data_IF_790223879452
#
_entry.id   IF_790223879452
#
_cell.length_a   1.000
_cell.length_b   1.000
_cell.length_c   1.000
_cell.angle_alpha   90.00
_cell.angle_beta   90.00
_cell.angle_gamma   90.00
#
_symmetry.space_group_name_H-M   'P 1'
#
loop_
_entity.id
_entity.type
_entity.pdbx_description
1 polymer ?
2 non-polymer ?
3 non-polymer ?
4 non-polymer ?
5 non-polymer ?
6 non-polymer ?
7 water ?
#
# COMPACT_ATOMS: atom_id res chain seq x y z
N UNK A 3 -26.39 16.48 -2.11
CA UNK A 3 -25.31 17.37 -1.73
C UNK A 3 -24.78 17.03 -0.33
N UNK A 4 -25.59 16.25 0.41
CA UNK A 4 -25.26 15.81 1.76
C UNK A 4 -25.72 14.35 1.87
N UNK A 5 -24.95 13.46 1.26
CA UNK A 5 -25.39 12.13 0.86
C UNK A 5 -25.46 11.17 2.05
N UNK A 6 -26.21 10.09 1.86
CA UNK A 6 -26.46 9.09 2.90
C UNK A 6 -25.95 7.73 2.46
N UNK A 7 -25.18 7.08 3.33
CA UNK A 7 -24.75 5.69 3.17
C UNK A 7 -25.49 4.84 4.21
N UNK A 8 -25.98 3.68 3.78
CA UNK A 8 -26.72 2.78 4.64
C UNK A 8 -25.99 1.45 4.80
N UNK A 9 -26.08 0.86 5.98
CA UNK A 9 -25.62 -0.51 6.22
C UNK A 9 -26.86 -1.40 6.23
N UNK A 10 -26.88 -2.41 5.36
CA UNK A 10 -28.05 -3.25 5.17
C UNK A 10 -28.06 -4.48 6.07
N UNK A 11 -27.09 -4.62 6.95
CA UNK A 11 -27.11 -5.63 7.99
C UNK A 11 -27.57 -5.07 9.33
N UNK A 12 -27.28 -3.80 9.61
CA UNK A 12 -27.64 -3.16 10.87
C UNK A 12 -28.64 -2.03 10.74
N UNK A 13 -29.02 -1.64 9.52
CA UNK A 13 -29.90 -0.50 9.26
C UNK A 13 -29.33 0.81 9.77
N UNK A 14 -28.01 0.88 9.95
CA UNK A 14 -27.34 2.09 10.40
C UNK A 14 -27.12 3.02 9.23
N UNK A 15 -27.45 4.30 9.42
CA UNK A 15 -27.25 5.30 8.38
C UNK A 15 -26.23 6.32 8.88
N UNK A 16 -25.41 6.79 7.95
CA UNK A 16 -24.44 7.83 8.19
C UNK A 16 -24.53 8.85 7.07
N UNK A 17 -24.41 10.13 7.42
CA UNK A 17 -24.48 11.22 6.46
C UNK A 17 -23.08 11.70 6.12
N UNK A 18 -22.77 11.74 4.83
CA UNK A 18 -21.45 12.13 4.34
C UNK A 18 -21.53 13.56 3.83
N UNK A 19 -20.77 14.45 4.46
CA UNK A 19 -20.56 15.80 3.97
C UNK A 19 -19.11 16.08 3.59
N UNK A 20 -18.19 15.19 3.96
CA UNK A 20 -16.78 15.35 3.64
C UNK A 20 -16.53 15.29 2.13
N UNK A 21 -17.41 14.63 1.38
CA UNK A 21 -17.23 14.54 -0.06
C UNK A 21 -17.31 15.89 -0.75
N UNK A 22 -17.84 16.91 -0.07
CA UNK A 22 -17.83 18.26 -0.62
C UNK A 22 -16.41 18.78 -0.79
N UNK A 23 -15.50 18.42 0.11
CA UNK A 23 -14.12 18.85 -0.01
C UNK A 23 -13.35 18.03 -1.04
N UNK A 24 -14.01 17.09 -1.71
CA UNK A 24 -13.37 16.29 -2.73
C UNK A 24 -12.90 17.16 -3.90
N UNK A 25 -11.81 16.76 -4.52
CA UNK A 25 -11.14 17.62 -5.49
C UNK A 25 -10.93 16.90 -6.82
N UNK A 26 -10.14 15.83 -6.82
CA UNK A 26 -9.84 15.08 -8.05
C UNK A 26 -11.08 14.44 -8.63
N UNK A 27 -10.92 13.73 -9.73
CA UNK A 27 -12.03 13.10 -10.42
C UNK A 27 -11.93 11.58 -10.34
N UNK A 28 -13.08 10.92 -10.39
CA UNK A 28 -13.19 9.50 -10.09
C UNK A 28 -13.09 8.60 -11.32
N UNK A 29 -13.28 9.16 -12.51
CA UNK A 29 -13.44 8.38 -13.71
C UNK A 29 -14.89 8.08 -14.04
N UNK A 30 -15.78 8.14 -13.06
CA UNK A 30 -17.20 7.94 -13.31
C UNK A 30 -17.84 9.19 -13.88
N UNK A 31 -18.94 9.01 -14.60
CA UNK A 31 -19.76 10.13 -15.03
C UNK A 31 -21.20 9.86 -14.60
N UNK A 32 -22.07 10.81 -14.89
CA UNK A 32 -23.51 10.61 -14.66
C UNK A 32 -24.05 9.42 -15.46
N UNK A 33 -23.34 9.00 -16.50
CA UNK A 33 -23.83 7.95 -17.38
C UNK A 33 -22.99 6.67 -17.34
N UNK A 34 -21.88 6.64 -16.59
CA UNK A 34 -21.09 5.43 -16.50
C UNK A 34 -20.37 5.38 -15.16
N UNK A 35 -20.38 4.19 -14.55
CA UNK A 35 -19.66 3.96 -13.31
C UNK A 35 -18.47 3.07 -13.60
N UNK A 36 -17.27 3.56 -13.24
CA UNK A 36 -16.01 2.86 -13.43
C UNK A 36 -15.40 2.37 -12.11
N UNK A 37 -16.21 2.24 -11.06
CA UNK A 37 -15.65 1.85 -9.77
C UNK A 37 -15.03 0.48 -9.71
N UNK A 38 -15.08 -0.31 -10.80
CA UNK A 38 -14.35 -1.57 -10.84
C UNK A 38 -13.13 -1.53 -11.78
N UNK A 39 -12.82 -0.36 -12.37
CA UNK A 39 -11.61 -0.24 -13.17
C UNK A 39 -10.44 -0.07 -12.23
N UNK A 40 -9.34 -0.80 -12.49
CA UNK A 40 -8.23 -0.84 -11.53
C UNK A 40 -7.44 0.47 -11.49
N UNK A 41 -7.04 0.99 -12.66
CA UNK A 41 -6.24 2.21 -12.75
C UNK A 41 -6.98 3.24 -13.61
N UNK A 42 -7.91 3.99 -13.04
CA UNK A 42 -8.67 4.96 -13.84
C UNK A 42 -7.84 6.19 -14.16
N UNK A 43 -7.92 6.64 -15.41
CA UNK A 43 -7.27 7.86 -15.86
C UNK A 43 -7.82 8.26 -17.22
N UNK A 52 4.99 17.49 -15.34
CA UNK A 52 5.74 18.52 -14.62
C UNK A 52 4.81 19.65 -14.18
N UNK A 53 4.78 19.91 -12.87
CA UNK A 53 3.85 20.85 -12.28
C UNK A 53 4.45 22.24 -12.22
N UNK A 54 3.61 23.25 -12.48
CA UNK A 54 4.07 24.63 -12.56
C UNK A 54 3.50 25.44 -11.40
N UNK A 55 4.07 26.63 -11.19
CA UNK A 55 3.78 27.40 -9.99
C UNK A 55 2.38 27.99 -10.00
N UNK A 56 1.79 28.13 -11.19
CA UNK A 56 0.39 28.56 -11.29
C UNK A 56 -0.52 27.63 -10.50
N UNK A 57 -0.29 26.33 -10.61
CA UNK A 57 -1.11 25.36 -9.91
C UNK A 57 -0.64 25.11 -8.48
N UNK A 58 0.59 25.50 -8.15
CA UNK A 58 1.18 25.08 -6.88
C UNK A 58 0.57 25.83 -5.70
N UNK A 59 0.32 27.14 -5.85
CA UNK A 59 -0.08 27.88 -4.67
C UNK A 59 -1.49 27.54 -4.18
N UNK A 60 -2.51 27.44 -5.06
CA UNK A 60 -3.82 26.98 -4.56
C UNK A 60 -3.73 25.67 -3.82
N UNK A 61 -2.92 24.73 -4.33
CA UNK A 61 -2.74 23.44 -3.67
C UNK A 61 -2.03 23.58 -2.34
N UNK A 62 -1.00 24.44 -2.27
CA UNK A 62 -0.33 24.70 -1.00
C UNK A 62 -1.27 25.35 0.00
N UNK A 63 -2.00 26.39 -0.44
CA UNK A 63 -2.92 27.09 0.44
C UNK A 63 -4.01 26.15 0.95
N UNK A 64 -4.60 25.35 0.06
CA UNK A 64 -5.64 24.42 0.47
C UNK A 64 -5.11 23.45 1.50
N UNK A 65 -3.86 22.99 1.31
CA UNK A 65 -3.25 22.07 2.26
C UNK A 65 -2.95 22.77 3.58
N UNK A 66 -2.34 23.95 3.51
CA UNK A 66 -2.00 24.68 4.73
C UNK A 66 -3.25 25.07 5.50
N UNK A 67 -4.33 25.44 4.79
CA UNK A 67 -5.56 25.84 5.47
C UNK A 67 -6.15 24.68 6.27
N UNK A 68 -5.92 23.44 5.83
CA UNK A 68 -6.43 22.31 6.60
C UNK A 68 -5.43 21.87 7.67
N UNK A 69 -4.13 22.04 7.42
CA UNK A 69 -3.15 21.76 8.45
C UNK A 69 -3.35 22.69 9.65
N UNK A 70 -3.44 24.00 9.41
CA UNK A 70 -3.57 24.94 10.52
C UNK A 70 -4.94 24.83 11.17
N UNK A 71 -5.94 24.36 10.44
CA UNK A 71 -7.23 24.05 11.03
C UNK A 71 -7.14 22.82 11.94
N UNK A 72 -6.17 21.95 11.72
CA UNK A 72 -6.08 20.72 12.49
C UNK A 72 -5.41 20.91 13.84
N UNK A 73 -4.57 21.94 14.00
CA UNK A 73 -3.93 22.22 15.27
C UNK A 73 -4.65 23.35 16.01
N UNK A 74 -5.91 23.62 15.66
CA UNK A 74 -6.77 24.59 16.35
C UNK A 74 -6.30 26.03 16.17
N UNK A 75 -5.64 26.35 15.05
CA UNK A 75 -5.16 27.70 14.79
C UNK A 75 -5.47 28.11 13.35
N UNK A 76 -6.74 27.97 12.98
CA UNK A 76 -7.20 28.36 11.66
C UNK A 76 -7.08 29.87 11.47
N UNK A 77 -6.32 30.28 10.46
CA UNK A 77 -6.31 31.66 10.02
C UNK A 77 -5.62 32.64 10.95
N UNK A 78 -4.77 32.17 11.85
CA UNK A 78 -4.06 33.07 12.74
C UNK A 78 -2.89 33.71 11.99
N UNK A 79 -2.11 34.52 12.73
CA UNK A 79 -0.94 35.15 12.13
C UNK A 79 0.12 34.11 11.78
N UNK A 80 0.32 33.11 12.64
CA UNK A 80 1.23 32.03 12.30
C UNK A 80 0.79 31.31 11.03
N UNK A 81 -0.52 31.22 10.80
CA UNK A 81 -1.01 30.66 9.54
C UNK A 81 -0.73 31.62 8.39
N UNK A 82 -1.15 32.88 8.53
CA UNK A 82 -1.02 33.83 7.42
C UNK A 82 0.45 34.05 7.04
N UNK A 83 1.35 34.03 8.03
CA UNK A 83 2.76 34.21 7.71
C UNK A 83 3.31 33.02 6.93
N UNK A 84 2.90 31.80 7.30
CA UNK A 84 3.33 30.62 6.57
C UNK A 84 2.77 30.61 5.16
N UNK A 85 1.52 31.06 4.99
CA UNK A 85 0.96 31.21 3.66
C UNK A 85 1.78 32.16 2.80
N UNK A 86 2.11 33.32 3.35
CA UNK A 86 2.95 34.28 2.63
C UNK A 86 4.35 33.73 2.42
N UNK A 87 4.91 33.11 3.46
CA UNK A 87 6.25 32.52 3.34
C UNK A 87 6.33 31.53 2.19
N UNK A 88 5.30 30.70 2.02
CA UNK A 88 5.28 29.70 0.95
C UNK A 88 4.98 30.37 -0.40
N UNK A 89 4.04 31.31 -0.42
CA UNK A 89 3.77 32.10 -1.62
C UNK A 89 5.04 32.75 -2.16
N UNK A 90 5.86 33.29 -1.25
CA UNK A 90 7.11 33.92 -1.70
C UNK A 90 8.14 32.88 -2.12
N UNK A 91 8.14 31.70 -1.51
CA UNK A 91 9.06 30.66 -1.95
C UNK A 91 8.68 30.11 -3.31
N UNK A 92 7.37 29.91 -3.56
CA UNK A 92 6.93 29.50 -4.88
C UNK A 92 7.22 30.60 -5.91
N UNK A 93 7.08 31.87 -5.53
CA UNK A 93 7.47 32.94 -6.43
C UNK A 93 8.97 32.85 -6.76
N UNK A 94 9.80 32.69 -5.73
CA UNK A 94 11.24 32.71 -5.96
C UNK A 94 11.71 31.41 -6.62
N UNK A 95 11.32 30.26 -6.05
CA UNK A 95 11.90 28.98 -6.44
C UNK A 95 10.98 28.15 -7.35
N UNK A 96 9.77 28.62 -7.61
CA UNK A 96 8.77 27.88 -8.40
C UNK A 96 8.42 26.54 -7.75
N UNK A 97 8.76 26.36 -6.47
CA UNK A 97 8.33 25.24 -5.66
C UNK A 97 8.48 25.65 -4.20
N UNK A 98 8.46 24.69 -3.27
CA UNK A 98 8.60 25.01 -1.87
C UNK A 98 8.94 23.76 -1.09
N UNK A 99 9.24 23.95 0.20
CA UNK A 99 9.63 22.88 1.10
C UNK A 99 8.68 22.84 2.30
N UNK A 100 8.20 21.64 2.62
CA UNK A 100 7.33 21.43 3.76
C UNK A 100 8.11 21.47 5.07
N UNK A 101 7.49 22.02 6.11
CA UNK A 101 8.01 21.84 7.45
C UNK A 101 7.85 20.39 7.87
N UNK A 102 8.69 19.97 8.81
CA UNK A 102 8.63 18.60 9.31
C UNK A 102 7.24 18.26 9.82
N UNK A 103 6.63 19.17 10.58
CA UNK A 103 5.27 18.95 11.04
C UNK A 103 4.29 18.75 9.88
N UNK A 104 4.36 19.62 8.88
CA UNK A 104 3.50 19.51 7.70
C UNK A 104 3.75 18.21 6.94
N UNK A 105 5.00 17.75 6.90
CA UNK A 105 5.31 16.49 6.24
C UNK A 105 4.63 15.32 6.95
N UNK A 106 4.70 15.30 8.28
CA UNK A 106 4.10 14.21 9.06
C UNK A 106 2.57 14.25 8.93
N UNK A 107 1.98 15.44 9.08
CA UNK A 107 0.55 15.62 8.84
C UNK A 107 0.18 15.13 7.43
N UNK A 108 0.86 15.69 6.42
CA UNK A 108 0.61 15.27 5.04
C UNK A 108 0.63 13.77 4.88
N UNK A 109 1.69 13.11 5.35
CA UNK A 109 1.77 11.66 5.18
C UNK A 109 0.62 10.94 5.89
N UNK A 110 0.30 11.36 7.12
CA UNK A 110 -0.73 10.66 7.87
C UNK A 110 -2.08 10.76 7.18
N UNK A 111 -2.35 11.89 6.51
CA UNK A 111 -3.64 12.08 5.87
C UNK A 111 -3.71 11.48 4.47
N UNK A 112 -2.55 11.30 3.80
CA UNK A 112 -2.56 10.46 2.60
C UNK A 112 -3.01 9.04 2.92
N UNK A 113 -2.59 8.50 4.07
CA UNK A 113 -3.10 7.20 4.50
C UNK A 113 -4.57 7.28 4.89
N UNK A 114 -4.92 8.25 5.74
CA UNK A 114 -6.32 8.45 6.12
C UNK A 114 -7.22 8.51 4.90
N UNK A 115 -6.75 9.12 3.81
CA UNK A 115 -7.61 9.32 2.64
C UNK A 115 -7.54 8.16 1.65
N UNK A 116 -6.79 7.11 1.96
CA UNK A 116 -6.60 5.99 1.03
C UNK A 116 -7.88 5.15 0.99
N UNK A 117 -8.73 5.39 0.00
CA UNK A 117 -10.05 4.76 -0.02
C UNK A 117 -9.99 3.25 -0.23
N UNK A 118 -8.91 2.73 -0.79
CA UNK A 118 -8.81 1.29 -1.00
C UNK A 118 -8.19 0.53 0.18
N UNK A 119 -7.93 1.21 1.31
CA UNK A 119 -7.23 0.60 2.43
C UNK A 119 -8.21 0.28 3.55
N UNK A 120 -8.30 -1.01 3.90
CA UNK A 120 -9.18 -1.45 4.99
C UNK A 120 -8.56 -1.23 6.36
N UNK A 121 -7.27 -0.92 6.41
CA UNK A 121 -6.56 -0.79 7.66
C UNK A 121 -6.47 0.60 8.24
N UNK A 122 -7.24 1.56 7.72
CA UNK A 122 -6.99 2.96 8.05
C UNK A 122 -7.30 3.33 9.50
N UNK A 123 -7.93 2.44 10.28
CA UNK A 123 -8.22 2.74 11.68
C UNK A 123 -6.94 3.16 12.41
N UNK A 124 -5.78 2.82 11.83
CA UNK A 124 -4.47 3.04 12.43
C UNK A 124 -3.77 4.28 11.91
N UNK A 125 -4.47 5.13 11.14
CA UNK A 125 -3.81 6.11 10.29
C UNK A 125 -3.00 7.12 11.10
N UNK A 126 -3.42 7.42 12.32
CA UNK A 126 -2.76 8.44 13.11
C UNK A 126 -1.47 7.96 13.76
N UNK A 127 -1.31 6.64 13.93
CA UNK A 127 -0.08 6.07 14.47
C UNK A 127 0.79 5.59 13.31
N UNK A 128 1.27 6.54 12.53
CA UNK A 128 2.22 6.31 11.46
C UNK A 128 3.55 6.95 11.84
N UNK A 129 4.64 6.20 11.69
CA UNK A 129 5.97 6.72 11.94
C UNK A 129 6.55 7.23 10.62
N UNK A 130 6.91 8.52 10.58
CA UNK A 130 7.34 9.17 9.35
C UNK A 130 8.84 9.37 9.41
N UNK A 131 9.56 8.83 8.45
CA UNK A 131 11.02 9.00 8.37
C UNK A 131 11.32 9.98 7.27
N UNK A 132 11.90 11.12 7.64
CA UNK A 132 12.21 12.18 6.69
C UNK A 132 13.56 11.89 6.04
N UNK A 133 13.55 11.50 4.77
CA UNK A 133 14.77 11.22 4.02
C UNK A 133 15.00 12.24 2.91
N UNK A 134 14.46 13.45 3.09
CA UNK A 134 14.61 14.45 2.05
C UNK A 134 16.04 15.00 1.96
N UNK A 135 16.95 14.59 2.84
CA UNK A 135 18.35 14.97 2.72
C UNK A 135 19.17 13.93 1.97
N UNK A 136 18.55 12.84 1.54
CA UNK A 136 19.22 11.77 0.80
C UNK A 136 19.66 12.29 -0.57
N UNK A 137 20.82 11.80 -1.03
CA UNK A 137 21.32 12.19 -2.35
C UNK A 137 21.78 11.03 -3.22
N UNK A 138 22.02 9.84 -2.68
CA UNK A 138 22.59 8.75 -3.45
C UNK A 138 21.75 7.49 -3.28
N UNK A 139 21.95 6.56 -4.20
CA UNK A 139 21.38 5.22 -4.08
C UNK A 139 21.77 4.56 -2.77
N UNK A 140 23.07 4.62 -2.42
CA UNK A 140 23.52 4.02 -1.17
C UNK A 140 22.81 4.64 0.03
N UNK A 141 22.56 5.95 -0.01
CA UNK A 141 21.81 6.57 1.05
C UNK A 141 20.39 6.04 1.14
N UNK A 142 19.76 5.83 -0.01
CA UNK A 142 18.42 5.24 -0.04
C UNK A 142 18.43 3.85 0.59
N UNK A 143 19.42 3.03 0.23
CA UNK A 143 19.54 1.70 0.82
C UNK A 143 19.62 1.77 2.34
N UNK A 144 20.50 2.64 2.86
CA UNK A 144 20.62 2.82 4.29
C UNK A 144 19.29 3.26 4.91
N UNK A 145 18.67 4.29 4.32
CA UNK A 145 17.38 4.72 4.83
C UNK A 145 16.34 3.60 4.77
N UNK A 146 16.38 2.78 3.72
CA UNK A 146 15.36 1.73 3.59
C UNK A 146 15.65 0.59 4.55
N UNK A 147 16.94 0.31 4.82
CA UNK A 147 17.26 -0.72 5.79
C UNK A 147 16.77 -0.31 7.18
N UNK A 148 16.97 0.95 7.55
CA UNK A 148 16.47 1.42 8.84
C UNK A 148 14.95 1.39 8.89
N UNK A 149 14.29 1.68 7.77
CA UNK A 149 12.84 1.56 7.72
C UNK A 149 12.43 0.12 8.01
N UNK A 150 13.02 -0.84 7.29
CA UNK A 150 12.68 -2.24 7.49
C UNK A 150 12.88 -2.66 8.95
N UNK A 151 14.04 -2.34 9.51
CA UNK A 151 14.32 -2.77 10.88
C UNK A 151 13.31 -2.18 11.85
N UNK A 152 12.98 -0.89 11.69
CA UNK A 152 12.01 -0.27 12.59
C UNK A 152 10.63 -0.88 12.42
N UNK A 153 10.11 -0.90 11.19
CA UNK A 153 8.76 -1.38 10.95
C UNK A 153 8.58 -2.83 11.39
N UNK A 154 9.65 -3.63 11.37
CA UNK A 154 9.49 -5.03 11.71
C UNK A 154 9.43 -5.23 13.22
N UNK A 155 10.22 -4.48 13.97
CA UNK A 155 10.23 -4.48 15.44
C UNK A 155 10.15 -5.90 15.98
N UNK A 156 10.92 -6.79 15.36
CA UNK A 156 11.05 -8.17 15.79
C UNK A 156 9.73 -8.93 15.69
N UNK A 157 8.89 -8.53 14.74
CA UNK A 157 7.59 -9.13 14.57
C UNK A 157 6.46 -8.33 15.17
N UNK A 158 6.76 -7.42 16.09
CA UNK A 158 5.76 -6.50 16.63
C UNK A 158 5.62 -5.31 15.67
N UNK A 159 5.03 -5.61 14.50
CA UNK A 159 5.12 -4.72 13.34
C UNK A 159 4.56 -3.34 13.67
N UNK A 160 5.22 -2.31 13.12
CA UNK A 160 4.86 -0.91 13.33
C UNK A 160 4.77 -0.24 11.97
N UNK A 161 3.71 0.55 11.76
CA UNK A 161 3.53 1.23 10.49
C UNK A 161 4.51 2.37 10.33
N UNK A 162 5.02 2.55 9.12
CA UNK A 162 6.02 3.58 8.88
C UNK A 162 6.09 3.93 7.40
N UNK A 163 6.62 5.12 7.12
CA UNK A 163 6.87 5.60 5.77
C UNK A 163 8.21 6.32 5.77
N UNK A 164 8.97 6.17 4.68
CA UNK A 164 10.22 6.89 4.46
C UNK A 164 10.05 7.73 3.20
N UNK A 165 10.37 9.03 3.29
CA UNK A 165 9.99 10.00 2.26
C UNK A 165 11.27 10.58 1.68
N UNK A 166 11.56 10.26 0.43
CA UNK A 166 12.76 10.73 -0.25
C UNK A 166 12.48 12.06 -0.92
N UNK A 167 13.53 12.76 -1.39
CA UNK A 167 13.30 14.12 -1.91
C UNK A 167 12.17 14.19 -2.94
N UNK A 168 11.44 15.30 -2.89
CA UNK A 168 10.33 15.50 -3.80
C UNK A 168 10.83 15.67 -5.22
N UNK A 169 9.92 15.47 -6.18
CA UNK A 169 10.22 15.72 -7.57
C UNK A 169 10.47 17.21 -7.78
N UNK A 170 11.57 17.54 -8.46
CA UNK A 170 11.86 18.92 -8.82
C UNK A 170 11.41 19.21 -10.25
N UNK A 171 12.25 18.85 -11.23
CA UNK A 171 11.97 19.12 -12.64
C UNK A 171 11.26 17.97 -13.34
N UNK A 172 11.63 16.73 -13.02
CA UNK A 172 11.04 15.58 -13.66
C UNK A 172 12.08 14.53 -14.04
N UNK A 173 13.23 14.97 -14.53
CA UNK A 173 14.31 14.05 -14.88
C UNK A 173 15.23 13.76 -13.70
N UNK A 174 14.95 14.31 -12.53
CA UNK A 174 15.72 14.03 -11.31
C UNK A 174 14.76 13.44 -10.28
N UNK A 175 14.24 12.25 -10.58
CA UNK A 175 13.31 11.58 -9.69
C UNK A 175 14.03 10.54 -8.84
N UNK A 176 13.68 10.52 -7.56
CA UNK A 176 14.03 9.40 -6.68
C UNK A 176 12.98 8.31 -6.84
N UNK A 177 13.42 7.08 -7.09
CA UNK A 177 12.49 5.98 -7.33
C UNK A 177 13.02 4.67 -6.74
N UNK A 178 12.14 3.96 -6.04
CA UNK A 178 12.33 2.55 -5.76
C UNK A 178 11.68 1.75 -6.88
N UNK A 179 12.49 1.05 -7.67
CA UNK A 179 11.96 0.33 -8.82
C UNK A 179 11.21 -0.93 -8.41
N UNK A 180 11.47 -1.46 -7.22
CA UNK A 180 10.64 -2.55 -6.72
C UNK A 180 9.24 -2.05 -6.41
N UNK A 181 8.25 -2.93 -6.61
CA UNK A 181 6.89 -2.57 -6.25
C UNK A 181 6.64 -2.72 -4.75
N UNK A 182 7.42 -3.59 -4.10
CA UNK A 182 7.48 -3.70 -2.64
C UNK A 182 8.92 -3.93 -2.24
N UNK A 183 9.29 -3.46 -1.05
CA UNK A 183 10.67 -3.59 -0.60
C UNK A 183 11.08 -5.05 -0.50
N UNK A 184 10.15 -5.92 -0.06
CA UNK A 184 10.42 -7.34 0.06
C UNK A 184 9.42 -8.07 -0.85
N UNK A 185 9.93 -8.71 -1.88
CA UNK A 185 9.13 -9.55 -2.76
C UNK A 185 9.95 -10.77 -3.15
N UNK A 186 9.25 -11.85 -3.47
CA UNK A 186 9.92 -13.06 -3.94
C UNK A 186 10.11 -13.00 -5.45
N UNK A 187 11.15 -13.66 -5.93
CA UNK A 187 11.48 -13.62 -7.34
C UNK A 187 10.54 -14.52 -8.15
N UNK A 188 10.42 -14.19 -9.43
CA UNK A 188 9.70 -15.04 -10.36
C UNK A 188 10.57 -15.42 -11.54
N UNK A 189 10.72 -16.72 -11.76
CA UNK A 189 11.53 -17.23 -12.87
C UNK A 189 10.64 -18.08 -13.75
N UNK A 190 10.57 -17.72 -15.04
CA UNK A 190 10.01 -18.63 -16.01
C UNK A 190 10.96 -19.80 -16.21
N UNK A 191 10.46 -20.85 -16.84
CA UNK A 191 11.24 -22.07 -17.01
C UNK A 191 11.39 -22.39 -18.49
N UNK A 192 12.30 -23.29 -18.86
CA UNK A 192 12.35 -23.73 -20.27
C UNK A 192 11.04 -24.33 -20.74
N UNK A 193 10.30 -25.00 -19.86
CA UNK A 193 9.01 -25.57 -20.21
C UNK A 193 7.86 -24.59 -20.04
N UNK A 194 8.15 -23.29 -19.89
CA UNK A 194 7.13 -22.26 -19.85
C UNK A 194 6.57 -21.93 -18.48
N UNK A 195 6.48 -22.92 -17.59
CA UNK A 195 5.92 -22.69 -16.26
C UNK A 195 6.85 -21.76 -15.46
N UNK A 196 6.41 -21.40 -14.25
CA UNK A 196 7.05 -20.35 -13.47
C UNK A 196 7.44 -20.87 -12.09
N UNK A 197 8.65 -20.50 -11.66
CA UNK A 197 9.13 -20.77 -10.30
C UNK A 197 9.07 -19.49 -9.48
N UNK A 198 8.58 -19.61 -8.25
CA UNK A 198 8.50 -18.45 -7.37
C UNK A 198 7.22 -17.67 -7.61
N UNK A 199 7.34 -16.35 -7.70
CA UNK A 199 6.16 -15.51 -7.84
C UNK A 199 6.04 -15.03 -9.28
N UNK A 200 5.05 -15.53 -10.04
CA UNK A 200 4.89 -15.05 -11.42
C UNK A 200 4.69 -13.54 -11.55
N UNK A 201 4.22 -12.87 -10.49
CA UNK A 201 3.96 -11.44 -10.56
C UNK A 201 5.21 -10.66 -10.91
N UNK A 202 6.36 -11.12 -10.42
CA UNK A 202 7.60 -10.37 -10.47
C UNK A 202 8.56 -10.93 -11.50
N UNK A 203 8.06 -11.73 -12.45
CA UNK A 203 8.95 -12.34 -13.44
C UNK A 203 9.68 -11.27 -14.24
N UNK A 204 8.98 -10.19 -14.62
CA UNK A 204 9.63 -9.13 -15.38
C UNK A 204 10.64 -8.37 -14.54
N UNK A 205 10.26 -7.98 -13.32
CA UNK A 205 11.19 -7.25 -12.46
C UNK A 205 12.40 -8.11 -12.10
N UNK A 206 12.16 -9.41 -11.87
CA UNK A 206 13.26 -10.33 -11.60
C UNK A 206 14.24 -10.39 -12.77
N UNK A 207 13.74 -10.22 -14.01
CA UNK A 207 14.64 -10.15 -15.16
C UNK A 207 15.46 -8.87 -15.15
N UNK A 208 14.81 -7.73 -14.85
CA UNK A 208 15.49 -6.44 -14.91
C UNK A 208 16.68 -6.42 -13.94
N UNK A 209 16.49 -6.99 -12.75
CA UNK A 209 17.60 -7.12 -11.81
C UNK A 209 18.76 -7.88 -12.44
N UNK A 210 18.47 -8.94 -13.21
CA UNK A 210 19.54 -9.71 -13.83
C UNK A 210 20.19 -8.91 -14.94
N UNK A 211 19.40 -8.17 -15.72
CA UNK A 211 19.95 -7.31 -16.75
C UNK A 211 20.86 -6.25 -16.16
N UNK A 212 20.57 -5.80 -14.94
CA UNK A 212 21.43 -4.88 -14.22
C UNK A 212 22.54 -5.58 -13.45
N UNK A 213 22.53 -6.91 -13.38
CA UNK A 213 23.65 -7.64 -12.84
C UNK A 213 23.36 -8.53 -11.64
N UNK A 214 22.10 -8.70 -11.28
CA UNK A 214 21.76 -9.58 -10.17
C UNK A 214 22.11 -11.02 -10.52
N UNK A 215 22.64 -11.75 -9.55
CA UNK A 215 22.93 -13.17 -9.69
C UNK A 215 21.90 -13.94 -8.87
N UNK A 216 20.96 -14.57 -9.57
CA UNK A 216 19.78 -15.15 -8.94
C UNK A 216 20.07 -16.53 -8.38
N UNK A 217 19.68 -16.79 -7.13
CA UNK A 217 19.72 -18.16 -6.61
C UNK A 217 18.66 -19.08 -7.17
N UNK A 218 17.85 -18.58 -8.11
CA UNK A 218 16.80 -19.29 -8.83
C UNK A 218 16.14 -20.40 -8.00
N UNK A 219 15.42 -20.00 -6.96
CA UNK A 219 14.57 -20.91 -6.22
C UNK A 219 13.16 -20.35 -6.15
N UNK A 220 12.45 -20.77 -5.10
CA UNK A 220 11.08 -20.30 -4.87
C UNK A 220 11.12 -18.93 -4.20
N UNK A 221 11.27 -18.94 -2.89
CA UNK A 221 11.12 -17.73 -2.08
C UNK A 221 12.47 -17.03 -1.91
N UNK A 222 13.04 -16.59 -3.05
CA UNK A 222 14.26 -15.79 -3.07
C UNK A 222 13.89 -14.31 -2.98
N UNK A 223 14.32 -13.66 -1.90
CA UNK A 223 14.02 -12.25 -1.70
C UNK A 223 14.73 -11.43 -2.78
N UNK A 224 13.99 -10.55 -3.46
CA UNK A 224 14.64 -9.78 -4.51
C UNK A 224 15.56 -8.70 -3.92
N UNK A 225 16.57 -8.27 -4.67
CA UNK A 225 17.37 -7.12 -4.24
C UNK A 225 16.61 -5.83 -4.51
N UNK A 226 17.11 -4.75 -3.93
CA UNK A 226 16.53 -3.43 -4.15
C UNK A 226 17.16 -2.77 -5.36
N UNK A 227 16.33 -2.11 -6.17
CA UNK A 227 16.78 -1.38 -7.34
C UNK A 227 16.45 0.09 -7.10
N UNK A 228 17.43 0.85 -6.62
CA UNK A 228 17.17 2.19 -6.11
C UNK A 228 17.74 3.23 -7.08
N UNK A 229 16.89 4.15 -7.50
CA UNK A 229 17.24 5.25 -8.39
C UNK A 229 17.22 6.55 -7.59
N UNK A 230 18.34 7.25 -7.57
CA UNK A 230 18.45 8.49 -6.81
C UNK A 230 18.68 9.65 -7.76
N UNK A 231 17.85 10.69 -7.64
CA UNK A 231 18.06 11.96 -8.34
C UNK A 231 18.21 11.74 -9.84
N UNK A 232 17.36 10.87 -10.39
CA UNK A 232 17.35 10.59 -11.82
C UNK A 232 18.43 9.66 -12.32
N UNK A 233 19.51 9.46 -11.57
CA UNK A 233 20.60 8.61 -12.03
C UNK A 233 20.14 7.16 -12.18
N UNK A 234 20.89 6.41 -13.00
CA UNK A 234 20.56 5.01 -13.24
C UNK A 234 20.52 4.24 -11.92
N UNK A 235 19.62 3.29 -11.78
CA UNK A 235 19.44 2.61 -10.50
C UNK A 235 20.50 1.55 -10.23
N UNK A 236 20.59 1.17 -8.96
CA UNK A 236 21.67 0.32 -8.46
C UNK A 236 21.10 -0.75 -7.54
N UNK A 237 21.77 -1.91 -7.52
CA UNK A 237 21.27 -3.08 -6.82
C UNK A 237 21.87 -3.16 -5.42
N UNK A 238 21.02 -3.42 -4.42
CA UNK A 238 21.47 -3.61 -3.05
C UNK A 238 20.72 -4.77 -2.42
N UNK A 239 21.45 -5.66 -1.74
CA UNK A 239 20.85 -6.81 -1.07
C UNK A 239 20.48 -6.42 0.36
N UNK A 240 19.20 -6.56 0.70
CA UNK A 240 18.78 -6.30 2.08
C UNK A 240 19.44 -7.35 2.96
N UNK A 241 20.09 -6.97 4.06
CA UNK A 241 20.69 -7.98 4.95
C UNK A 241 19.64 -9.00 5.37
N UNK A 242 19.91 -10.28 5.17
CA UNK A 242 18.88 -11.28 5.42
C UNK A 242 18.39 -11.29 6.86
N UNK A 243 19.24 -10.90 7.83
CA UNK A 243 18.78 -10.77 9.22
C UNK A 243 17.67 -9.74 9.37
N UNK A 244 17.50 -8.85 8.40
CA UNK A 244 16.47 -7.83 8.45
C UNK A 244 15.18 -8.28 7.80
N UNK A 245 15.16 -9.41 7.12
CA UNK A 245 13.98 -9.88 6.40
C UNK A 245 13.35 -11.01 7.21
N UNK A 246 12.32 -10.67 7.98
CA UNK A 246 11.62 -11.65 8.80
C UNK A 246 10.66 -12.46 7.92
N UNK A 247 10.71 -13.78 8.07
CA UNK A 247 9.84 -14.67 7.31
C UNK A 247 9.19 -15.66 8.26
N UNK A 248 7.97 -16.05 7.89
CA UNK A 248 7.12 -16.97 8.63
C UNK A 248 6.97 -18.25 7.79
N UNK A 249 7.34 -19.42 8.30
CA UNK A 249 6.98 -20.66 7.60
C UNK A 249 5.53 -21.03 7.88
N UNK A 250 4.83 -21.48 6.86
CA UNK A 250 3.38 -21.69 6.93
C UNK A 250 3.11 -23.13 7.31
N UNK A 251 2.51 -23.32 8.47
CA UNK A 251 2.10 -24.64 8.95
C UNK A 251 0.63 -24.58 9.37
N UNK A 252 0.00 -25.75 9.45
CA UNK A 252 -1.41 -25.79 9.82
C UNK A 252 -1.59 -26.39 11.21
N UNK A 253 -2.57 -25.91 11.99
CA UNK A 253 -2.75 -26.44 13.34
C UNK A 253 -3.38 -27.82 13.39
N UNK A 254 -3.91 -28.32 12.26
CA UNK A 254 -4.46 -29.67 12.18
C UNK A 254 -3.65 -30.56 11.24
N UNK A 255 -3.32 -30.10 10.04
CA UNK A 255 -2.75 -30.94 9.00
C UNK A 255 -1.22 -30.86 9.08
N UNK A 256 -0.58 -31.94 9.50
CA UNK A 256 0.87 -31.95 9.62
C UNK A 256 1.55 -32.07 8.27
N UNK A 257 0.86 -32.61 7.25
CA UNK A 257 1.44 -32.61 5.91
C UNK A 257 1.56 -31.20 5.34
N UNK A 258 0.93 -30.21 5.98
CA UNK A 258 0.97 -28.84 5.47
C UNK A 258 2.37 -28.25 5.55
N UNK A 259 3.19 -28.70 6.51
CA UNK A 259 4.58 -28.25 6.59
C UNK A 259 5.36 -28.64 5.34
N UNK A 260 5.10 -29.84 4.81
CA UNK A 260 5.81 -30.31 3.63
C UNK A 260 5.47 -29.50 2.39
N UNK A 261 4.37 -28.75 2.42
CA UNK A 261 4.13 -27.77 1.36
C UNK A 261 5.28 -26.78 1.30
N UNK A 262 5.99 -26.61 2.41
CA UNK A 262 7.18 -25.77 2.42
C UNK A 262 6.90 -24.33 2.06
N UNK A 263 5.71 -23.84 2.37
CA UNK A 263 5.41 -22.45 2.08
C UNK A 263 5.93 -21.56 3.19
N UNK A 264 6.22 -20.31 2.82
CA UNK A 264 6.61 -19.28 3.76
C UNK A 264 6.32 -17.94 3.11
N UNK A 265 6.17 -16.92 3.94
CA UNK A 265 5.94 -15.58 3.42
C UNK A 265 6.72 -14.58 4.28
N UNK A 266 6.93 -13.41 3.71
CA UNK A 266 7.62 -12.38 4.46
C UNK A 266 6.65 -11.65 5.37
N UNK A 267 7.18 -11.10 6.47
CA UNK A 267 6.32 -10.48 7.45
C UNK A 267 5.88 -9.06 7.12
N UNK A 268 6.66 -8.33 6.34
CA UNK A 268 6.50 -6.89 6.23
C UNK A 268 5.91 -6.50 4.87
N UNK A 269 4.65 -6.08 4.78
CA UNK A 269 4.11 -5.53 3.53
C UNK A 269 4.45 -4.05 3.39
N UNK A 270 5.13 -3.70 2.31
CA UNK A 270 5.81 -2.40 2.22
C UNK A 270 5.78 -1.98 0.75
N UNK A 271 4.84 -1.10 0.43
CA UNK A 271 4.60 -0.67 -0.93
C UNK A 271 5.57 0.44 -1.29
N UNK A 272 6.25 0.30 -2.42
CA UNK A 272 7.29 1.25 -2.79
C UNK A 272 7.14 1.88 -4.17
N UNK A 273 6.07 1.59 -4.91
CA UNK A 273 5.93 2.06 -6.28
C UNK A 273 4.91 3.17 -6.43
N UNK A 274 4.39 3.70 -5.33
CA UNK A 274 3.36 4.73 -5.39
C UNK A 274 3.96 6.10 -5.15
N UNK A 275 3.14 7.13 -5.42
CA UNK A 275 3.58 8.51 -5.32
C UNK A 275 2.74 9.21 -4.24
N UNK A 276 3.42 9.92 -3.34
CA UNK A 276 2.77 10.68 -2.28
C UNK A 276 2.61 12.13 -2.70
N UNK A 277 1.37 12.62 -2.69
CA UNK A 277 1.10 14.02 -3.02
C UNK A 277 0.71 14.78 -1.75
N UNK A 278 1.45 15.85 -1.46
CA UNK A 278 1.19 16.72 -0.33
C UNK A 278 1.30 18.17 -0.80
N UNK A 279 0.22 18.93 -0.63
CA UNK A 279 0.25 20.35 -0.97
C UNK A 279 0.70 20.62 -2.39
N UNK A 280 0.37 19.73 -3.32
CA UNK A 280 0.83 19.85 -4.68
C UNK A 280 2.27 19.44 -4.91
N UNK A 281 3.01 19.02 -3.89
CA UNK A 281 4.34 18.47 -4.08
C UNK A 281 4.26 16.96 -4.23
N UNK A 282 5.11 16.43 -5.11
CA UNK A 282 5.07 15.03 -5.49
C UNK A 282 6.31 14.32 -4.97
N UNK A 283 6.10 13.27 -4.16
CA UNK A 283 7.17 12.44 -3.63
C UNK A 283 7.12 11.09 -4.35
N UNK A 284 8.00 10.93 -5.35
CA UNK A 284 8.01 9.76 -6.22
C UNK A 284 8.55 8.51 -5.54
N UNK A 285 9.28 8.65 -4.43
CA UNK A 285 9.80 7.51 -3.69
C UNK A 285 9.35 7.68 -2.26
N UNK A 286 8.46 6.82 -1.81
CA UNK A 286 7.88 7.01 -0.49
C UNK A 286 7.44 5.69 0.10
N UNK A 287 8.30 4.67 0.16
CA UNK A 287 7.88 3.35 0.66
C UNK A 287 7.20 3.46 2.01
N UNK A 288 6.09 2.73 2.15
CA UNK A 288 5.30 2.71 3.38
C UNK A 288 4.86 1.28 3.68
N UNK A 289 4.72 0.97 4.97
CA UNK A 289 4.54 -0.41 5.38
C UNK A 289 3.59 -0.49 6.56
N UNK A 290 2.88 -1.61 6.64
CA UNK A 290 2.05 -1.91 7.79
C UNK A 290 2.18 -3.35 8.25
N UNK A 291 1.04 -4.03 8.39
CA UNK A 291 1.02 -5.47 8.59
C UNK A 291 -0.04 -6.06 7.68
N UNK A 292 0.11 -7.35 7.42
CA UNK A 292 -0.76 -8.05 6.49
C UNK A 292 -2.11 -8.35 7.11
N UNK A 293 -3.16 -8.25 6.29
CA UNK A 293 -4.37 -9.04 6.48
C UNK A 293 -4.12 -10.41 5.87
N UNK A 294 -4.49 -11.46 6.61
CA UNK A 294 -4.15 -12.81 6.20
C UNK A 294 -4.51 -13.11 4.76
N UNK A 295 -5.64 -12.56 4.29
CA UNK A 295 -6.14 -12.94 2.97
C UNK A 295 -5.24 -12.45 1.85
N UNK A 296 -4.47 -11.38 2.08
CA UNK A 296 -3.55 -10.92 1.04
C UNK A 296 -2.59 -12.04 0.65
N UNK A 297 -2.10 -12.80 1.64
CA UNK A 297 -1.21 -13.92 1.38
C UNK A 297 -2.00 -15.15 0.92
N UNK A 298 -2.91 -15.63 1.79
CA UNK A 298 -3.54 -16.93 1.64
C UNK A 298 -4.61 -17.05 0.57
N UNK A 299 -5.05 -15.93 0.01
CA UNK A 299 -6.03 -15.94 -1.05
C UNK A 299 -5.41 -15.47 -2.37
N UNK A 300 -4.88 -14.25 -2.39
CA UNK A 300 -4.37 -13.67 -3.62
C UNK A 300 -2.97 -14.19 -3.97
N UNK A 301 -2.00 -14.00 -3.05
CA UNK A 301 -0.62 -14.40 -3.33
C UNK A 301 -0.51 -15.90 -3.60
N UNK A 302 -1.26 -16.72 -2.84
CA UNK A 302 -1.15 -18.17 -2.92
C UNK A 302 -2.11 -18.81 -3.91
N UNK A 303 -3.27 -18.22 -4.16
CA UNK A 303 -4.33 -18.91 -4.89
C UNK A 303 -4.82 -18.21 -6.15
N UNK A 304 -4.34 -17.00 -6.45
CA UNK A 304 -4.54 -16.46 -7.78
C UNK A 304 -4.01 -17.44 -8.83
N UNK A 305 -4.75 -17.57 -9.94
CA UNK A 305 -4.27 -18.44 -11.01
C UNK A 305 -2.92 -17.96 -11.53
N UNK A 306 -2.67 -16.66 -11.50
CA UNK A 306 -1.46 -16.08 -12.06
C UNK A 306 -0.41 -15.77 -10.99
N UNK A 307 -0.60 -16.25 -9.76
CA UNK A 307 0.45 -16.17 -8.75
C UNK A 307 0.89 -17.58 -8.39
N UNK A 308 1.11 -17.86 -7.10
CA UNK A 308 1.69 -19.15 -6.72
C UNK A 308 0.79 -20.33 -7.10
N UNK A 309 -0.53 -20.14 -7.08
CA UNK A 309 -1.46 -21.11 -7.65
C UNK A 309 -1.40 -22.46 -6.95
N UNK A 310 -1.63 -22.49 -5.62
CA UNK A 310 -1.39 -23.71 -4.86
C UNK A 310 -2.66 -24.52 -4.60
N UNK A 311 -3.85 -23.98 -4.87
CA UNK A 311 -5.09 -24.74 -4.69
C UNK A 311 -4.99 -26.14 -5.28
N UNK A 312 -4.26 -26.28 -6.39
CA UNK A 312 -3.94 -27.59 -6.96
C UNK A 312 -3.48 -28.58 -5.89
N UNK A 313 -2.29 -28.35 -5.33
CA UNK A 313 -1.69 -29.31 -4.43
C UNK A 313 -2.48 -29.44 -3.12
N UNK A 314 -2.91 -28.31 -2.56
CA UNK A 314 -3.62 -28.33 -1.28
C UNK A 314 -4.86 -29.22 -1.36
N UNK A 315 -5.60 -29.11 -2.46
CA UNK A 315 -6.77 -29.97 -2.63
C UNK A 315 -6.36 -31.43 -2.70
N UNK A 316 -5.29 -31.74 -3.43
CA UNK A 316 -4.80 -33.10 -3.53
C UNK A 316 -4.56 -33.71 -2.16
N UNK A 317 -3.77 -33.04 -1.32
CA UNK A 317 -3.38 -33.62 -0.04
C UNK A 317 -4.53 -33.69 0.96
N UNK A 318 -5.59 -32.90 0.75
CA UNK A 318 -6.77 -32.99 1.60
C UNK A 318 -7.68 -34.16 1.22
N UNK A 319 -7.39 -34.85 0.11
CA UNK A 319 -8.23 -35.90 -0.45
C UNK A 319 -9.60 -35.33 -0.81
N UNK A 320 -9.61 -34.52 -1.86
CA UNK A 320 -10.78 -33.78 -2.29
C UNK A 320 -11.29 -34.27 -3.64
N UNK A 321 -12.61 -34.17 -3.82
CA UNK A 321 -13.25 -34.41 -5.10
C UNK A 321 -12.88 -33.27 -6.04
N UNK A 322 -11.87 -33.49 -6.90
CA UNK A 322 -11.43 -32.45 -7.83
C UNK A 322 -11.98 -32.62 -9.24
N UNK A 323 -12.84 -33.62 -9.46
CA UNK A 323 -13.46 -33.78 -10.77
C UNK A 323 -14.47 -32.65 -11.01
N UNK A 324 -15.52 -32.61 -10.21
CA UNK A 324 -16.60 -31.65 -10.42
C UNK A 324 -16.22 -30.28 -9.89
N UNK A 325 -16.64 -29.24 -10.61
CA UNK A 325 -16.48 -27.88 -10.12
C UNK A 325 -17.36 -27.61 -8.91
N UNK A 326 -18.52 -28.27 -8.84
CA UNK A 326 -19.55 -28.01 -7.84
C UNK A 326 -19.29 -28.71 -6.51
N UNK A 327 -18.21 -29.48 -6.38
CA UNK A 327 -17.79 -30.00 -5.08
C UNK A 327 -17.16 -28.93 -4.21
N UNK A 328 -16.91 -27.74 -4.74
CA UNK A 328 -16.35 -26.60 -4.01
C UNK A 328 -14.98 -26.93 -3.40
N UNK A 329 -14.26 -27.89 -4.02
CA UNK A 329 -12.95 -28.26 -3.53
C UNK A 329 -12.01 -27.06 -3.48
N UNK A 330 -12.18 -26.10 -4.39
CA UNK A 330 -11.38 -24.89 -4.34
C UNK A 330 -11.72 -24.06 -3.11
N UNK A 331 -13.01 -23.88 -2.84
CA UNK A 331 -13.44 -23.12 -1.67
C UNK A 331 -12.91 -23.77 -0.40
N UNK A 332 -13.05 -25.09 -0.29
CA UNK A 332 -12.65 -25.80 0.92
C UNK A 332 -11.14 -25.71 1.15
N UNK A 333 -10.34 -25.81 0.08
CA UNK A 333 -8.89 -25.70 0.26
C UNK A 333 -8.46 -24.27 0.54
N UNK A 334 -9.19 -23.29 -0.03
CA UNK A 334 -8.87 -21.88 0.21
C UNK A 334 -8.98 -21.52 1.69
N UNK A 335 -9.96 -22.09 2.39
CA UNK A 335 -10.14 -21.77 3.80
C UNK A 335 -9.01 -22.35 4.64
N UNK A 336 -8.68 -23.63 4.41
CA UNK A 336 -7.57 -24.25 5.14
C UNK A 336 -6.29 -23.43 5.01
N UNK A 337 -6.00 -22.94 3.81
CA UNK A 337 -4.76 -22.18 3.58
C UNK A 337 -4.75 -20.90 4.40
N UNK A 338 -5.91 -20.28 4.61
CA UNK A 338 -5.93 -19.03 5.37
C UNK A 338 -5.93 -19.24 6.88
N UNK A 339 -6.51 -20.36 7.36
CA UNK A 339 -6.33 -20.75 8.76
C UNK A 339 -4.85 -20.95 9.06
N UNK A 340 -4.12 -21.53 8.11
CA UNK A 340 -2.70 -21.82 8.29
C UNK A 340 -1.82 -20.56 8.24
N UNK A 341 -2.12 -19.63 7.33
CA UNK A 341 -1.35 -18.39 7.30
C UNK A 341 -1.49 -17.67 8.63
N UNK A 342 -2.71 -17.53 9.12
CA UNK A 342 -2.94 -16.83 10.38
C UNK A 342 -2.25 -17.55 11.54
N UNK A 343 -2.54 -18.84 11.70
CA UNK A 343 -1.95 -19.62 12.79
C UNK A 343 -0.42 -19.54 12.78
N UNK A 344 0.19 -19.62 11.59
CA UNK A 344 1.64 -19.56 11.51
C UNK A 344 2.16 -18.22 12.01
N UNK A 345 1.58 -17.12 11.52
CA UNK A 345 2.00 -15.79 11.93
C UNK A 345 1.84 -15.61 13.43
N UNK A 346 0.68 -15.98 13.97
CA UNK A 346 0.41 -15.79 15.39
C UNK A 346 1.32 -16.66 16.25
N UNK A 347 1.49 -17.93 15.89
CA UNK A 347 2.37 -18.80 16.67
C UNK A 347 3.81 -18.31 16.68
N UNK A 348 4.18 -17.47 15.72
CA UNK A 348 5.48 -16.84 15.67
C UNK A 348 5.50 -15.43 16.23
N UNK A 349 4.36 -14.93 16.71
CA UNK A 349 4.22 -13.57 17.22
C UNK A 349 4.56 -12.52 16.15
N UNK A 350 4.27 -12.81 14.89
CA UNK A 350 4.37 -11.80 13.84
C UNK A 350 3.00 -11.22 13.61
N UNK A 351 2.90 -9.89 13.61
CA UNK A 351 1.62 -9.19 13.56
C UNK A 351 0.86 -9.53 12.28
N UNK A 352 -0.42 -9.83 12.46
CA UNK A 352 -1.32 -10.08 11.33
C UNK A 352 -2.74 -9.93 11.83
N UNK A 353 -3.66 -9.66 10.91
CA UNK A 353 -5.07 -9.49 11.24
C UNK A 353 -5.89 -10.35 10.27
N UNK A 354 -6.93 -11.00 10.79
CA UNK A 354 -7.80 -11.76 9.92
C UNK A 354 -8.83 -10.83 9.29
N UNK A 355 -9.39 -11.26 8.16
CA UNK A 355 -10.32 -10.40 7.45
C UNK A 355 -11.58 -10.09 8.26
N UNK A 356 -11.89 -10.89 9.27
CA UNK A 356 -13.01 -10.58 10.15
C UNK A 356 -12.69 -9.42 11.09
N UNK A 357 -11.59 -9.53 11.85
CA UNK A 357 -11.23 -8.45 12.75
C UNK A 357 -10.96 -7.17 11.98
N UNK A 358 -10.30 -7.29 10.83
CA UNK A 358 -9.92 -6.10 10.07
C UNK A 358 -11.14 -5.40 9.50
N UNK A 359 -12.10 -6.17 8.98
CA UNK A 359 -13.28 -5.50 8.43
C UNK A 359 -14.16 -4.94 9.53
N UNK A 360 -14.22 -5.61 10.68
CA UNK A 360 -14.97 -5.03 11.78
C UNK A 360 -14.35 -3.71 12.21
N UNK A 361 -13.03 -3.66 12.28
CA UNK A 361 -12.36 -2.43 12.71
C UNK A 361 -12.59 -1.29 11.72
N UNK A 362 -12.78 -1.63 10.44
CA UNK A 362 -12.98 -0.57 9.45
C UNK A 362 -14.37 0.01 9.57
N UNK A 363 -15.35 -0.82 9.95
CA UNK A 363 -16.69 -0.30 10.19
C UNK A 363 -16.66 0.69 11.35
N UNK A 364 -15.98 0.32 12.45
CA UNK A 364 -15.86 1.22 13.59
C UNK A 364 -15.02 2.45 13.23
N UNK A 365 -13.98 2.26 12.41
CA UNK A 365 -13.27 3.40 11.86
C UNK A 365 -14.21 4.31 11.07
N UNK A 366 -15.03 3.73 10.20
CA UNK A 366 -15.97 4.51 9.41
C UNK A 366 -16.87 5.34 10.31
N UNK A 367 -17.36 4.75 11.40
CA UNK A 367 -18.24 5.46 12.31
C UNK A 367 -17.51 6.64 12.95
N UNK A 368 -16.25 6.42 13.32
CA UNK A 368 -15.45 7.50 13.88
C UNK A 368 -15.26 8.62 12.87
N UNK A 369 -14.99 8.27 11.61
CA UNK A 369 -14.73 9.28 10.58
C UNK A 369 -15.94 10.15 10.31
N UNK A 370 -17.12 9.53 10.12
CA UNK A 370 -18.33 10.29 9.82
C UNK A 370 -18.68 11.24 10.95
N UNK A 371 -18.39 10.84 12.19
CA UNK A 371 -18.71 11.68 13.33
C UNK A 371 -17.81 12.90 13.39
N UNK A 372 -16.50 12.67 13.47
CA UNK A 372 -15.53 13.74 13.71
C UNK A 372 -14.96 14.33 12.43
N UNK A 373 -15.40 13.88 11.25
CA UNK A 373 -14.86 14.39 10.00
C UNK A 373 -15.89 14.59 8.91
N UNK A 374 -17.09 14.05 9.04
CA UNK A 374 -18.11 14.21 8.03
C UNK A 374 -18.12 13.15 6.96
N UNK A 375 -17.32 12.10 7.09
CA UNK A 375 -17.36 11.00 6.15
C UNK A 375 -16.04 10.25 6.12
N UNK A 376 -15.95 9.34 5.17
CA UNK A 376 -14.77 8.51 4.97
C UNK A 376 -14.82 7.91 3.58
N UNK A 377 -14.01 8.42 2.64
CA UNK A 377 -13.98 7.83 1.29
C UNK A 377 -13.58 6.36 1.36
N UNK A 378 -14.32 5.52 0.65
CA UNK A 378 -14.08 4.09 0.76
C UNK A 378 -14.44 3.41 -0.54
N UNK A 379 -13.57 2.51 -0.99
CA UNK A 379 -13.73 1.81 -2.26
C UNK A 379 -14.21 0.39 -1.95
N UNK A 380 -15.53 0.17 -2.09
CA UNK A 380 -16.11 -1.12 -1.72
C UNK A 380 -15.44 -2.28 -2.42
N UNK A 381 -15.14 -2.10 -3.70
CA UNK A 381 -14.57 -3.15 -4.53
C UNK A 381 -13.25 -3.65 -3.94
N UNK A 382 -12.47 -2.75 -3.30
CA UNK A 382 -11.18 -3.10 -2.70
C UNK A 382 -11.28 -3.43 -1.21
N UNK A 383 -12.23 -2.82 -0.50
CA UNK A 383 -12.38 -3.04 0.94
C UNK A 383 -12.95 -4.44 1.25
N UNK A 384 -13.84 -4.97 0.42
CA UNK A 384 -14.39 -6.31 0.71
C UNK A 384 -13.32 -7.36 0.49
N UNK A 385 -13.09 -8.27 1.43
CA UNK A 385 -12.02 -9.26 1.29
C UNK A 385 -12.30 -10.24 0.17
N UNK A 386 -11.25 -10.88 -0.35
CA UNK A 386 -11.38 -11.74 -1.53
C UNK A 386 -11.92 -13.13 -1.25
N UNK A 387 -12.39 -13.42 -0.03
CA UNK A 387 -13.10 -14.65 0.32
C UNK A 387 -14.13 -14.28 1.37
N UNK A 388 -15.22 -15.04 1.41
CA UNK A 388 -16.21 -14.93 2.48
C UNK A 388 -16.77 -13.52 2.59
N UNK A 389 -16.91 -12.87 1.44
CA UNK A 389 -17.24 -11.45 1.41
C UNK A 389 -18.41 -11.08 2.30
N UNK A 390 -19.53 -11.79 2.16
CA UNK A 390 -20.75 -11.34 2.82
C UNK A 390 -20.90 -11.83 4.25
N UNK A 391 -19.95 -12.60 4.78
CA UNK A 391 -20.03 -12.89 6.21
C UNK A 391 -19.13 -11.91 6.97
N UNK A 392 -18.56 -10.92 6.26
CA UNK A 392 -17.88 -9.77 6.87
C UNK A 392 -18.77 -8.52 6.78
N UNK A 393 -18.67 -7.63 7.76
CA UNK A 393 -19.62 -6.50 7.85
C UNK A 393 -19.51 -5.49 6.73
N UNK A 394 -18.37 -5.39 6.05
CA UNK A 394 -18.22 -4.34 5.06
C UNK A 394 -18.99 -4.67 3.78
N UNK A 395 -19.33 -5.94 3.56
CA UNK A 395 -20.14 -6.32 2.39
C UNK A 395 -21.48 -5.61 2.41
N UNK A 396 -22.07 -5.45 3.59
CA UNK A 396 -23.40 -4.90 3.73
C UNK A 396 -23.38 -3.39 3.95
N UNK A 397 -22.21 -2.77 3.88
CA UNK A 397 -22.02 -1.37 4.15
C UNK A 397 -21.90 -0.60 2.84
N UNK A 398 -22.86 0.28 2.57
CA UNK A 398 -22.70 1.20 1.45
C UNK A 398 -21.53 2.12 1.72
N UNK A 399 -20.80 2.47 0.66
CA UNK A 399 -19.60 3.28 0.77
C UNK A 399 -19.54 4.29 -0.36
N UNK A 400 -19.20 5.53 -0.02
CA UNK A 400 -19.00 6.57 -1.03
C UNK A 400 -17.49 6.68 -1.28
N UNK A 401 -17.11 6.67 -2.55
CA UNK A 401 -15.71 6.80 -2.94
C UNK A 401 -15.48 8.16 -3.58
N UNK A 402 -14.48 8.88 -3.08
CA UNK A 402 -14.10 10.15 -3.64
C UNK A 402 -12.64 10.40 -3.25
N UNK A 403 -12.03 11.35 -3.94
CA UNK A 403 -10.59 11.57 -3.85
C UNK A 403 -10.33 12.79 -2.99
N UNK A 404 -9.67 12.59 -1.85
CA UNK A 404 -9.22 13.67 -1.00
C UNK A 404 -7.70 13.77 -1.07
N UNK A 405 -7.19 14.96 -0.78
CA UNK A 405 -5.76 15.15 -0.69
C UNK A 405 -5.41 15.58 0.73
N UNK A 406 -4.18 15.27 1.22
CA UNK A 406 -3.09 14.47 0.64
C UNK A 406 -3.48 13.05 0.24
N UNK A 407 -2.72 12.46 -0.70
CA UNK A 407 -3.08 11.16 -1.24
C UNK A 407 -1.87 10.38 -1.71
N UNK A 408 -2.05 9.06 -1.79
CA UNK A 408 -1.11 8.19 -2.49
C UNK A 408 -1.66 7.93 -3.88
N UNK A 409 -0.81 8.06 -4.90
CA UNK A 409 -1.25 7.90 -6.27
C UNK A 409 -0.41 6.84 -6.96
N UNK A 410 -1.01 6.22 -7.98
CA UNK A 410 -0.24 5.34 -8.83
C UNK A 410 0.66 6.16 -9.74
N UNK A 411 1.72 5.53 -10.23
CA UNK A 411 2.62 6.20 -11.14
C UNK A 411 3.17 5.15 -12.08
N UNK A 412 3.65 5.54 -13.26
CA UNK A 412 4.21 4.56 -14.20
C UNK A 412 5.40 3.83 -13.61
N UNK A 413 5.56 2.58 -14.01
CA UNK A 413 6.76 1.85 -13.64
C UNK A 413 7.99 2.58 -14.19
N UNK A 414 9.02 2.78 -13.39
CA UNK A 414 10.12 3.69 -13.79
C UNK A 414 10.90 3.21 -14.99
N UNK A 415 10.91 1.91 -15.29
CA UNK A 415 11.68 1.44 -16.44
C UNK A 415 11.03 1.81 -17.77
N UNK A 416 9.74 2.15 -17.78
CA UNK A 416 9.05 2.56 -18.99
C UNK A 416 9.24 4.03 -19.32
N UNK A 417 9.80 4.81 -18.41
CA UNK A 417 9.81 6.26 -18.52
C UNK A 417 11.20 6.89 -18.40
N UNK A 418 12.23 6.11 -18.06
CA UNK A 418 13.50 6.64 -17.61
C UNK A 418 14.51 6.73 -18.75
N UNK A 419 15.08 7.93 -18.94
CA UNK A 419 16.27 8.05 -19.79
C UNK A 419 17.41 7.29 -19.13
N UNK A 420 18.17 6.55 -19.94
CA UNK A 420 19.08 5.56 -19.39
C UNK A 420 20.55 5.98 -19.40
N UNK A 421 21.39 5.14 -19.99
CA UNK A 421 22.84 5.27 -20.23
C UNK A 421 23.53 3.94 -19.93
X LIG B 1 -4.20 -1.13 0.42
X LIG B 1 -4.70 -3.31 4.69
X LIG B 1 -1.36 -0.14 6.31
X LIG B 1 -1.78 2.57 2.37
X LIG B 1 -4.48 -2.06 1.36
X LIG B 1 -5.08 -3.36 1.12
X LIG B 1 -5.23 -4.00 2.29
X LIG B 1 -4.76 -3.12 3.33
X LIG B 1 -5.82 -5.42 2.45
X LIG B 1 -5.43 -3.93 -0.26
X LIG B 1 -4.10 -4.34 -0.88
X LIG B 1 -4.30 -5.28 -2.03
X LIG B 1 -5.36 -5.94 -2.09
X LIG B 1 -3.37 -5.39 -2.89
X LIG B 1 -3.80 -2.66 5.50
X LIG B 1 -3.48 -3.00 6.88
X LIG B 1 -2.57 -2.13 7.32
X LIG B 1 -2.27 -1.19 6.24
X LIG B 1 -4.06 -4.16 7.73
X LIG B 1 -2.01 -2.20 8.76
X LIG B 1 -1.25 -1.26 9.33
X LIG B 1 -1.18 0.88 5.42
X LIG B 1 -0.30 2.05 5.56
X LIG B 1 -0.44 2.80 4.45
X LIG B 1 -1.37 2.12 3.59
X LIG B 1 0.59 2.32 6.79
X LIG B 1 0.21 4.13 4.02
X LIG B 1 1.01 4.86 4.80
X LIG B 1 -2.51 1.80 1.51
X LIG B 1 -2.94 2.23 0.21
X LIG B 1 -3.61 1.20 -0.33
X LIG B 1 -3.61 0.11 0.62
X LIG B 1 -2.66 3.64 -0.37
X LIG B 1 -4.32 1.13 -1.70
X LIG B 1 -3.47 1.58 -2.87
X LIG B 1 -3.18 0.28 -3.52
X LIG B 1 -3.52 0.10 -4.72
X LIG B 1 -2.64 -0.56 -2.76
X LIG B 1 -4.33 -1.97 2.72
X LIG B 1 -3.05 -1.54 5.15
X LIG B 1 -1.79 0.97 4.21
X LIG B 1 -2.92 0.50 1.75
X LIG B 1 -3.37 -0.30 3.57
X LIG C 1 -9.42 -5.61 -4.21
X LIG C 1 -8.21 -5.64 -3.60
X LIG C 1 -8.13 -5.44 -2.27
X LIG C 1 -7.10 -5.87 -4.32
X LIG C 1 -7.12 -6.07 -5.64
X LIG C 1 -6.05 -6.28 -6.27
X LIG C 1 -8.36 -6.04 -6.29
X LIG C 1 -9.50 -5.81 -5.55
X LIG C 1 -8.45 -6.23 -7.60
X LIG C 1 -10.73 -5.77 -6.14
X LIG C 1 -9.60 -5.66 -8.26
X LIG C 1 -10.89 -6.06 -7.55
X LIG C 1 -9.66 -5.99 -9.74
X LIG C 1 -9.58 -7.42 -9.88
X LIG C 1 -10.95 -5.43 -10.33
X LIG C 1 -11.22 -5.98 -11.72
X LIG C 1 -10.85 -4.00 -10.37
X LIG D 1 -0.95 -3.57 -2.68
X LIG D 1 -1.77 -2.56 -4.75
X LIG D 1 -0.81 -4.09 3.55
X LIG D 1 -0.12 -2.94 3.94
X LIG D 1 0.40 -2.10 2.96
X LIG D 1 0.21 -2.40 1.60
X LIG D 1 -0.50 -3.57 1.26
X LIG D 1 1.13 -0.85 3.37
X LIG D 1 -0.72 -4.01 -0.18
X LIG D 1 -0.87 -2.94 -1.27
X LIG D 1 -1.81 -3.80 -5.64
X LIG D 1 0.54 -4.06 -5.37
X LIG D 1 0.60 -2.85 -4.43
X LIG D 1 -0.58 -5.02 -7.29
X LIG D 1 -0.96 -4.38 2.23
X LIG D 1 -1.31 -4.94 4.48
X LIG D 1 -0.70 -2.59 -3.75
X LIG D 1 -0.53 -3.88 -6.36
X LIG E 1 -6.13 -3.57 11.56
X LIG E 1 -5.31 -4.39 12.03
X LIG E 1 -7.36 -3.81 11.53
X LIG E 1 -5.64 -2.23 11.08
X LIG F 1 -19.07 4.91 -10.11
#
# INVERSE_FOLDING_TARGET
CPRFLKVKNWETDVVLTDTLHLKSTLETGCTEHICMGSIMLPSQHTRKPEDVATKDQLFPLAKEFLDQYYSSIKRFGSKAHMDRLEEVNKEIESTSTYQLKDTELIYGAKHAWRNASRCVGRIQWSKLQVFDARDCTTAHGMFNYICNHVKYATNKGNLRSAITIFPQRTDGKHDFRVWNSQLIRYAGYKQPDGSTLGDPANVQFTEICIQQGWKAPRGRFDVLPLLLQANGNDPELFQIPPELVLEVPIRHPKFDWFKDLGLKWYGLPAVSNMLLEIGGLEFSACPFSGWYMGTEIGVRDYCDNSRYNILEEVAKKMDLDMRKTSSLWKDQALVEINIAVLYSFQSDKVTIVDHHSATESFIKHMENEYRCRGGCPADWVWIVPPMSGSITPVFHQEMLNYRLTPSFEYQPDPWNTHVWKG
HEM CHA CHB CHC CHD C1A C2A C3A C4A CMA CAA CBA CGA O1A O2A C1B C2B C3B C4B CMB CAB CBB C1C C2C C3C C4C CMC CAC CBC C1D C2D C3D C4D CMD CAD CBD CGD O1D O2D NA NB NC ND FE
H4B N1 C2 N2 N3 C4 O4 C4A C8A N5 N8 C6 C7 C9 O9 C10 C11 O10
KMR C10 C12 C02 C03 C04 C05 C06 C07 C08 C09 C13 C15 C16 C17 N01 N02 N11 N14
ACT C O OXT CH3
ZN ZN
#
